data_IF_954256291167
#
_entry.id   IF_954256291167
#
_cell.length_a   1.000
_cell.length_b   1.000
_cell.length_c   1.000
_cell.angle_alpha   90.00
_cell.angle_beta   90.00
_cell.angle_gamma   90.00
#
_symmetry.space_group_name_H-M   'P 1'
#
loop_
_entity.id
_entity.type
_entity.pdbx_description
1 polymer ?
#
# COMPACT_ATOMS: atom_id res chain seq x y z
N UNK A 1 10.13 6.51 -16.85
CA UNK A 1 11.74 6.87 -16.59
C UNK A 1 12.40 7.64 -18.12
N UNK A 2 11.85 7.92 -18.97
CA UNK A 2 12.68 8.76 -20.21
C UNK A 2 12.67 10.06 -19.79
N UNK A 3 11.56 10.70 -18.87
CA UNK A 3 11.65 12.27 -18.46
C UNK A 3 13.27 12.35 -16.84
N UNK A 4 12.70 11.15 -16.42
CA UNK A 4 13.95 11.28 -14.93
C UNK A 4 15.11 10.92 -15.64
N UNK A 5 15.05 10.00 -17.21
CA UNK A 5 17.17 9.92 -17.44
C UNK A 5 17.58 11.41 -17.45
N UNK A 6 16.45 12.57 -17.92
CA UNK A 6 16.79 13.77 -18.36
C UNK A 6 16.71 14.73 -16.87
N UNK A 7 16.76 14.30 -15.75
CA UNK A 7 16.14 15.28 -14.82
C UNK A 7 17.78 15.88 -14.32
N UNK A 8 17.88 16.98 -14.37
CA UNK A 8 19.32 17.96 -13.58
C UNK A 8 19.19 17.17 -12.21
N UNK A 9 20.27 17.30 -12.29
CA UNK A 9 20.84 17.57 -10.44
C UNK A 9 21.83 18.54 -10.33
N UNK A 10 22.22 19.14 -9.06
CA UNK A 10 23.03 20.06 -8.44
C UNK A 10 24.52 19.16 -7.84
N UNK A 11 25.69 19.48 -8.85
CA UNK A 11 26.46 19.00 -8.19
C UNK A 11 27.95 20.35 -8.01
N UNK A 12 28.10 20.18 -6.61
CA UNK A 12 28.76 21.78 -6.22
C UNK A 12 28.47 22.66 -6.38
N UNK A 13 27.05 22.91 -6.61
CA UNK A 13 26.29 24.40 -6.61
C UNK A 13 25.34 24.37 -8.20
N UNK A 14 26.72 23.76 -8.67
CA UNK A 14 26.83 24.00 -10.12
C UNK A 14 25.38 23.12 -11.11
N UNK A 15 24.24 23.47 -11.67
CA UNK A 15 23.02 22.14 -12.65
C UNK A 15 23.75 21.88 -13.66
N UNK A 16 23.82 20.45 -13.50
CA UNK A 16 24.97 19.69 -14.16
C UNK A 16 23.11 19.12 -15.49
N UNK A 17 23.52 19.35 -16.93
CA UNK A 17 22.64 18.83 -17.62
C UNK A 17 23.26 17.61 -18.93
N UNK A 18 24.46 17.45 -18.93
CA UNK A 18 25.12 16.40 -19.48
C UNK A 18 24.58 14.83 -19.61
N UNK A 19 23.71 14.22 -20.41
CA UNK A 19 22.95 13.55 -20.11
C UNK A 19 23.39 11.89 -20.24
N UNK A 20 24.82 11.88 -20.35
CA UNK A 20 25.91 10.76 -20.34
C UNK A 20 25.79 10.67 -18.67
N UNK A 21 26.50 11.59 -18.17
CA UNK A 21 26.20 12.01 -16.80
C UNK A 21 25.21 11.60 -15.62
N UNK A 22 23.82 12.14 -16.37
CA UNK A 22 22.56 12.03 -15.42
C UNK A 22 22.32 10.64 -15.93
N UNK A 23 22.33 10.01 -17.04
CA UNK A 23 22.05 8.53 -17.09
C UNK A 23 22.47 7.47 -16.33
N UNK A 24 24.08 7.70 -16.24
CA UNK A 24 25.02 7.05 -15.29
C UNK A 24 24.56 7.20 -13.71
N UNK A 25 24.55 8.47 -13.66
CA UNK A 25 23.61 8.49 -12.00
C UNK A 25 22.55 7.92 -11.46
N UNK A 26 21.49 8.29 -12.71
CA UNK A 26 20.00 7.86 -12.55
C UNK A 26 19.82 6.24 -12.65
N UNK A 27 20.82 4.99 -12.79
CA UNK A 27 21.55 3.88 -12.98
C UNK A 27 21.55 3.31 -11.65
N UNK A 28 22.74 3.85 -11.00
CA UNK A 28 23.14 3.83 -10.34
C UNK A 28 22.69 4.39 -8.83
N UNK A 29 21.44 4.78 -8.85
CA UNK A 29 20.39 5.41 -7.89
C UNK A 29 19.74 4.24 -7.45
N UNK A 30 19.22 4.26 -6.31
CA UNK A 30 18.20 2.70 -5.75
C UNK A 30 16.90 3.34 -6.49
N UNK A 31 16.26 4.52 -6.97
CA UNK A 31 15.40 4.66 -7.36
C UNK A 31 15.07 4.13 -8.69
N UNK A 32 16.21 3.72 -9.53
CA UNK A 32 16.06 3.09 -10.99
C UNK A 32 15.61 1.68 -10.81
N UNK A 33 15.81 0.62 -9.51
CA UNK A 33 15.76 -0.16 -9.22
C UNK A 33 14.04 -0.66 -8.75
N UNK A 34 13.55 0.27 -8.05
CA UNK A 34 12.37 0.42 -7.65
C UNK A 34 11.70 0.56 -9.17
N UNK A 35 11.87 1.60 -9.40
CA UNK A 35 11.08 1.93 -10.54
C UNK A 35 10.96 1.17 -11.62
N UNK A 36 12.04 -0.02 -11.72
CA UNK A 36 11.99 -1.07 -12.95
C UNK A 36 11.33 -2.57 -12.43
N UNK A 37 11.25 -2.71 -10.89
CA UNK A 37 10.57 -3.74 -10.41
C UNK A 37 8.95 -3.04 -10.56
N UNK A 38 8.54 -1.62 -10.36
CA UNK A 38 7.59 -1.55 -10.63
C UNK A 38 6.99 -1.58 -12.25
N UNK A 39 7.76 -1.40 -12.85
CA UNK A 39 7.18 -1.78 -14.59
C UNK A 39 7.37 -2.72 -15.30
N UNK A 40 7.73 -4.33 -14.39
CA UNK A 40 7.41 -4.85 -14.96
C UNK A 40 5.59 -5.94 -14.96
N UNK A 41 6.12 -6.12 -16.09
CA UNK A 41 4.50 -6.77 -16.48
C UNK A 41 3.62 -7.88 -15.79
N UNK A 42 3.68 -8.10 -14.47
CA UNK A 42 3.44 -9.27 -13.68
C UNK A 42 2.06 -9.42 -14.42
N UNK A 43 1.07 -8.49 -15.04
CA UNK A 43 0.02 -8.26 -15.49
C UNK A 43 0.01 -9.81 -16.66
N UNK A 44 1.07 -10.14 -17.32
CA UNK A 44 1.29 -11.19 -18.29
C UNK A 44 1.12 -12.63 -17.29
N UNK A 45 1.29 -12.48 -16.12
CA UNK A 45 1.42 -13.56 -15.44
C UNK A 45 -0.39 -14.10 -15.06
N UNK A 46 -1.33 -13.32 -15.68
CA UNK A 46 -2.77 -13.80 -14.86
C UNK A 46 -3.14 -14.45 -16.08
N UNK A 47 -2.10 -14.75 -16.98
CA UNK A 47 -2.94 -15.49 -18.37
C UNK A 47 -2.04 -17.18 -18.05
N UNK A 48 -1.23 -17.34 -17.02
CA UNK A 48 -0.49 -18.43 -16.43
C UNK A 48 -1.50 -18.90 -15.05
N UNK A 49 -1.61 -18.15 -14.16
CA UNK A 49 -1.92 -18.40 -12.47
C UNK A 49 -3.58 -18.46 -12.77
N UNK A 50 -3.92 -17.40 -13.88
CA UNK A 50 -6.13 -17.47 -13.29
C UNK A 50 -6.10 -15.94 -12.75
N UNK A 51 -7.17 -15.40 -13.07
CA UNK A 51 -7.93 -14.28 -12.70
C UNK A 51 -7.96 -14.33 -10.99
N UNK A 52 -8.08 -15.35 -10.24
CA UNK A 52 -8.05 -15.67 -8.71
C UNK A 52 -6.97 -14.85 -7.65
N UNK A 53 -5.94 -14.40 -8.45
CA UNK A 53 -5.09 -13.85 -8.01
C UNK A 53 -4.72 -12.75 -7.86
N UNK A 54 -5.37 -11.48 -7.65
CA UNK A 54 -5.59 -9.81 -7.68
C UNK A 54 -3.93 -9.94 -6.80
N UNK A 55 -3.26 -10.14 -6.05
CA UNK A 55 -1.68 -10.08 -5.55
C UNK A 55 -0.80 -9.79 -6.42
N UNK A 56 -1.02 -10.63 -7.52
CA UNK A 56 0.25 -10.74 -8.37
C UNK A 56 0.57 -9.00 -9.10
N UNK A 57 -0.45 -8.07 -8.67
CA UNK A 57 -0.47 -6.45 -8.89
C UNK A 57 0.23 -5.82 -8.12
N UNK A 58 0.60 -6.62 -6.48
CA UNK A 58 1.10 -5.46 -5.68
C UNK A 58 2.32 -5.36 -5.97
N UNK A 59 3.16 -5.63 -7.01
CA UNK A 59 4.55 -4.99 -7.99
C UNK A 59 4.28 -3.38 -8.29
N UNK A 60 3.24 -2.88 -8.50
CA UNK A 60 2.87 -1.82 -8.76
C UNK A 60 3.48 -0.78 -7.39
N UNK A 61 3.10 -1.58 -6.52
CA UNK A 61 3.02 -0.42 -4.83
C UNK A 61 4.27 0.02 -4.67
N UNK A 62 5.55 -0.57 -5.31
CA UNK A 62 6.40 0.28 -5.04
C UNK A 62 6.94 1.47 -6.29
N UNK A 63 5.75 1.83 -6.60
CA UNK A 63 5.19 3.64 -7.03
C UNK A 63 5.59 4.43 -6.16
N UNK A 64 5.14 4.36 -4.73
CA UNK A 64 4.88 4.94 -3.21
C UNK A 64 5.97 5.71 -3.05
N UNK A 65 7.11 6.09 -3.57
CA UNK A 65 8.69 6.64 -3.19
C UNK A 65 8.04 8.04 -4.19
N UNK A 66 7.27 7.88 -5.30
CA UNK A 66 7.26 8.72 -6.20
C UNK A 66 5.73 10.11 -5.19
N UNK A 67 4.96 9.27 -4.47
CA UNK A 67 4.39 10.05 -3.96
C UNK A 67 4.99 10.75 -2.71
N UNK A 68 5.97 10.12 -1.95
CA UNK A 68 6.59 11.07 -0.86
C UNK A 68 7.46 12.16 -1.61
N UNK A 69 8.37 11.94 -3.24
CA UNK A 69 8.71 13.09 -3.33
C UNK A 69 8.05 14.00 -3.73
N UNK A 70 6.47 14.37 -4.34
CA UNK A 70 5.49 15.14 -4.60
C UNK A 70 5.44 16.01 -3.37
N UNK A 71 4.79 14.81 -2.26
CA UNK A 71 4.55 15.81 -0.78
C UNK A 71 5.76 16.21 -0.37
N UNK A 72 6.97 16.00 -0.33
CA UNK A 72 8.43 16.69 -0.17
C UNK A 72 7.80 18.28 -0.83
N UNK A 73 7.65 18.17 -1.75
CA UNK A 73 8.23 19.50 -2.90
C UNK A 73 7.08 20.23 -2.53
N UNK A 74 5.37 19.54 -2.54
CA UNK A 74 4.44 20.18 -1.97
C UNK A 74 4.45 21.16 -0.63
N UNK A 75 5.19 20.54 0.47
CA UNK A 75 5.38 21.13 1.59
C UNK A 75 5.99 22.58 1.08
N UNK A 76 7.26 22.04 0.57
CA UNK A 76 8.00 23.67 0.86
C UNK A 76 7.30 24.91 -0.32
N UNK A 77 6.76 23.99 -1.27
CA UNK A 77 5.85 25.60 -1.99
C UNK A 77 5.03 26.06 -1.05
N UNK A 78 4.24 25.82 0.11
CA UNK A 78 2.97 25.95 0.13
C UNK A 78 3.40 27.33 1.42
N UNK A 79 2.17 28.32 1.48
CA UNK A 79 2.31 29.27 2.84
C UNK A 79 1.94 28.87 4.13
N UNK A 80 1.23 27.25 4.03
CA UNK A 80 0.88 26.79 5.42
C UNK A 80 1.38 24.91 5.78
N UNK A 81 2.93 25.23 5.60
CA UNK A 81 3.58 23.92 6.09
C UNK A 81 2.92 23.04 7.10
N UNK A 82 2.22 23.32 8.30
CA UNK A 82 1.43 22.83 9.05
C UNK A 82 0.43 21.78 8.77
N UNK A 83 -0.67 22.73 8.07
CA UNK A 83 -1.80 21.90 7.51
C UNK A 83 -1.86 20.81 6.37
N UNK A 84 -0.67 21.16 5.62
CA UNK A 84 -0.25 19.92 4.73
C UNK A 84 0.46 18.72 5.30
N UNK A 85 0.96 18.95 6.30
CA UNK A 85 1.99 18.04 7.17
C UNK A 85 0.84 17.11 7.83
N UNK A 86 0.16 17.71 8.64
CA UNK A 86 -1.37 16.98 8.98
C UNK A 86 -1.92 16.45 8.31
N UNK A 87 -2.32 16.97 7.11
CA UNK A 87 -2.98 16.18 5.90
C UNK A 87 -2.60 15.25 5.21
N UNK A 88 -0.43 15.07 5.26
CA UNK A 88 -0.31 14.19 4.35
C UNK A 88 -0.02 12.95 5.64
N UNK A 89 0.19 13.10 7.49
CA UNK A 89 -0.10 12.19 7.77
C UNK A 89 -2.03 11.59 7.94
N UNK A 90 -2.94 11.97 7.98
CA UNK A 90 -4.20 11.73 8.02
C UNK A 90 -4.10 10.78 6.56
N UNK A 91 -3.63 11.00 5.69
CA UNK A 91 -3.71 10.44 4.45
C UNK A 91 -2.93 9.42 4.74
N UNK A 92 -1.34 8.85 5.09
CA UNK A 92 -0.71 7.37 5.30
C UNK A 92 -1.67 6.76 6.48
N UNK A 93 -2.00 7.44 7.24
CA UNK A 93 -2.61 6.32 7.87
C UNK A 93 -4.09 5.90 7.53
N UNK A 94 -5.10 6.60 6.79
CA UNK A 94 -6.00 5.69 5.72
C UNK A 94 -5.51 5.29 4.90
N UNK A 95 -4.16 5.24 3.82
CA UNK A 95 -3.65 4.32 3.37
C UNK A 95 -3.50 2.85 3.88
N UNK A 96 -2.70 3.02 5.15
CA UNK A 96 -2.40 1.74 6.20
C UNK A 96 -3.63 1.10 6.67
N UNK A 97 -4.70 1.79 7.37
CA UNK A 97 -6.16 1.71 7.37
C UNK A 97 -6.56 0.62 6.51
N UNK A 98 -6.40 1.06 5.04
CA UNK A 98 -7.11 0.68 3.72
C UNK A 98 -6.14 -0.93 3.38
N UNK A 99 -4.94 -0.70 3.25
CA UNK A 99 -4.12 -1.99 3.28
C UNK A 99 -4.33 -2.96 4.46
N UNK A 100 -4.51 -3.10 5.71
CA UNK A 100 -4.72 -3.81 6.89
C UNK A 100 -6.10 -4.10 6.65
N UNK A 101 -7.09 -3.54 6.10
CA UNK A 101 -8.36 -4.23 6.12
C UNK A 101 -8.16 -4.93 4.66
N UNK A 102 -7.72 -5.01 3.72
CA UNK A 102 -7.59 -5.83 2.34
C UNK A 102 -7.23 -7.29 3.16
N UNK A 103 -5.68 -6.98 4.10
CA UNK A 103 -5.10 -8.09 3.96
C UNK A 103 -5.75 -9.05 5.37
N UNK A 104 -6.71 -8.66 6.29
CA UNK A 104 -7.34 -8.92 6.94
C UNK A 104 -9.00 -9.82 6.03
N UNK A 105 -9.20 -9.41 5.02
CA UNK A 105 -10.31 -10.14 4.22
C UNK A 105 -9.64 -10.61 3.35
N UNK A 106 -8.43 -10.61 2.60
CA UNK A 106 -7.61 -12.15 2.16
C UNK A 106 -7.17 -12.57 2.69
N UNK A 107 -6.89 -12.43 4.18
CA UNK A 107 -6.91 -13.87 5.60
C UNK A 107 -7.89 -14.34 5.87
N UNK A 108 -9.33 -14.02 5.94
CA UNK A 108 -10.38 -14.19 6.25
C UNK A 108 -10.76 -15.26 4.86
N UNK A 109 -10.47 -15.04 4.02
CA UNK A 109 -10.41 -15.81 2.31
C UNK A 109 -9.99 -17.10 2.41
N UNK A 110 -8.80 -17.21 2.80
CA UNK A 110 -7.44 -17.61 2.97
C UNK A 110 -8.07 -18.89 4.51
N UNK A 111 -8.44 -18.76 5.32
CA UNK A 111 -9.44 -19.42 6.32
C UNK A 111 -10.13 -20.50 6.08
N UNK A 112 -11.07 -19.56 5.37
CA UNK A 112 -12.74 -19.60 4.61
C UNK A 112 -13.34 -19.15 5.63
N UNK A 113 -14.28 -18.37 4.91
CA UNK A 113 -15.63 -17.40 5.41
C UNK A 113 -16.28 -17.83 6.54
N UNK A 114 -16.55 -17.39 7.71
CA UNK A 114 -17.80 -17.80 8.82
C UNK A 114 -16.90 -19.15 8.88
N UNK A 115 -15.77 -19.63 9.26
CA UNK A 115 -15.25 -20.72 10.18
C UNK A 115 -15.24 -20.47 11.40
N UNK A 116 -15.37 -19.46 11.85
CA UNK A 116 -15.08 -18.82 13.24
C UNK A 116 -15.74 -17.41 13.76
N UNK A 117 -15.56 -16.74 14.70
CA UNK A 117 -15.92 -15.48 14.94
C UNK A 117 -15.02 -14.68 14.51
N UNK A 118 -13.50 -14.62 14.25
CA UNK A 118 -12.40 -13.75 14.49
C UNK A 118 -12.81 -12.90 12.48
N UNK A 119 -12.82 -14.46 12.12
CA UNK A 119 -13.03 -13.89 10.01
C UNK A 119 -14.44 -13.11 9.95
N UNK A 120 -14.45 -12.85 8.41
CA UNK A 120 -15.55 -12.17 7.62
C UNK A 120 -16.48 -13.38 7.79
N UNK A 121 -17.79 -12.95 8.23
CA UNK A 121 -18.91 -14.21 7.89
C UNK A 121 -19.02 -13.71 6.94
N UNK A 122 -19.93 -15.70 6.69
CA UNK A 122 -20.26 -16.20 5.47
C UNK A 122 -21.12 -15.16 4.42
N UNK A 123 -20.54 -15.06 3.29
CA UNK A 123 -20.97 -14.00 2.18
C UNK A 123 -21.88 -14.83 1.69
N UNK A 124 -22.13 -15.37 1.46
CA UNK A 124 -23.62 -16.43 1.33
C UNK A 124 -24.93 -16.26 1.98
N UNK A 125 -24.51 -15.26 3.66
CA UNK A 125 -26.09 -14.78 3.76
C UNK A 125 -26.07 -13.19 3.47
N UNK A 126 -27.53 -13.03 2.46
CA UNK A 126 -27.48 -11.77 2.13
C UNK A 126 -27.18 -10.57 2.39
N UNK A 127 -27.02 -10.49 3.81
CA UNK A 127 -26.77 -9.15 4.41
C UNK A 127 -24.65 -9.19 4.44
N UNK A 128 -24.03 -9.82 4.15
CA UNK A 128 -22.84 -9.95 4.15
C UNK A 128 -22.36 -10.44 2.57
N UNK A 129 -22.88 -10.50 2.10
CA UNK A 129 -22.67 -10.88 0.15
C UNK A 129 -22.70 -9.42 -0.22
N UNK A 130 -22.46 -7.94 0.18
CA UNK A 130 -22.50 -7.06 -0.80
C UNK A 130 -21.09 -6.15 -0.37
N UNK A 131 -20.55 -6.19 -1.78
CA UNK A 131 -19.37 -5.70 -1.70
C UNK A 131 -19.33 -4.28 -0.81
N UNK A 132 -19.83 -3.50 -1.05
CA UNK A 132 -19.87 -2.39 0.26
C UNK A 132 -19.52 -2.52 1.61
N UNK A 133 -20.04 -4.33 2.21
CA UNK A 133 -20.88 -4.32 3.56
C UNK A 133 -19.30 -4.80 3.47
N UNK A 134 -18.51 -5.77 3.06
CA UNK A 134 -17.55 -6.02 2.96
C UNK A 134 -16.56 -5.38 3.12
N UNK A 135 -16.14 -4.37 2.38
CA UNK A 135 -14.97 -3.53 2.39
C UNK A 135 -15.45 -2.56 3.82
N UNK A 136 -16.56 -2.15 4.08
CA UNK A 136 -16.87 -1.44 5.41
C UNK A 136 -16.15 -2.01 6.71
N UNK A 137 -16.75 -3.44 6.68
CA UNK A 137 -16.54 -4.21 7.92
C UNK A 137 -15.28 -4.47 7.86
N UNK A 138 -14.55 -4.88 7.17
CA UNK A 138 -12.82 -4.90 6.99
C UNK A 138 -12.04 -3.36 7.26
N UNK A 139 -12.66 -2.49 7.02
CA UNK A 139 -12.50 -0.71 6.84
C UNK A 139 -12.78 -0.80 8.53
N UNK A 140 -14.03 -1.28 9.28
CA UNK A 140 -14.20 -1.36 10.44
C UNK A 140 -13.48 -1.64 11.21
N UNK A 141 -12.96 -2.74 11.26
CA UNK A 141 -11.72 -3.91 11.95
C UNK A 141 -11.03 -3.65 11.63
N UNK A 142 -10.04 -2.71 10.91
CA UNK A 142 -8.74 -2.51 10.69
C UNK A 142 -8.59 -1.17 11.45
N UNK A 143 -9.84 -0.11 11.54
CA UNK A 143 -9.71 0.60 12.02
C UNK A 143 -9.53 0.39 13.41
N UNK A 144 -10.04 -0.12 14.03
CA UNK A 144 -10.26 -0.62 15.59
C UNK A 144 -9.34 -1.23 16.11
N UNK A 145 -8.26 -1.71 15.25
CA UNK A 145 -7.42 -2.73 16.02
C UNK A 145 -6.12 -1.54 15.50
N UNK A 146 -5.77 -0.86 14.60
CA UNK A 146 -4.69 -0.25 14.31
C UNK A 146 -4.84 1.48 14.92
N UNK A 147 -6.33 1.82 15.57
CA UNK A 147 -6.54 2.63 16.84
C UNK A 147 -6.21 2.01 18.61
N UNK A 148 -5.85 0.42 18.54
CA UNK A 148 -6.25 0.01 19.78
C UNK A 148 -7.18 0.17 20.71
N UNK A 149 -8.67 0.65 20.01
CA UNK A 149 -10.13 0.36 20.38
C UNK A 149 -9.74 -1.08 20.71
N UNK A 150 -9.79 -2.15 20.13
CA UNK A 150 -9.59 -3.54 20.22
C UNK A 150 -11.26 -3.55 20.65
N UNK A 151 -12.56 -3.20 20.06
CA UNK A 151 -13.49 -4.27 20.40
C UNK A 151 -14.12 -5.30 19.02
N UNK A 152 -13.16 -5.63 18.69
CA UNK A 152 -12.99 -6.87 17.45
C UNK A 152 -13.39 -8.16 18.53
N UNK A 153 -14.01 -9.27 17.60
CA UNK A 153 -13.53 -10.24 18.21
C UNK A 153 -12.42 -11.00 18.62
N UNK A 154 -12.25 -11.63 19.25
CA UNK A 154 -10.82 -12.56 19.71
C UNK A 154 -10.47 -13.57 19.03
N UNK A 155 -9.20 -13.76 17.99
CA UNK A 155 -8.33 -14.54 18.07
C UNK A 155 -9.11 -16.18 18.08
N UNK A 156 -9.41 -17.05 17.59
CA UNK A 156 -9.50 -18.48 17.91
C UNK A 156 -8.51 -19.01 17.70
N UNK A 157 -7.45 -19.39 16.39
CA UNK A 157 -6.92 -19.85 16.46
C UNK A 157 -5.16 -19.42 15.86
N UNK A 158 -4.06 -19.99 16.25
CA UNK A 158 -3.01 -19.85 16.20
C UNK A 158 -2.35 -18.60 15.06
N UNK A 159 -2.79 -19.48 14.02
CA UNK A 159 -2.84 -18.16 12.91
C UNK A 159 -3.15 -16.90 12.92
N UNK A 160 -4.65 -16.99 13.73
CA UNK A 160 -5.18 -15.55 13.82
C UNK A 160 -4.55 -14.44 14.95
N UNK A 161 -4.27 -15.38 16.18
CA UNK A 161 -3.43 -15.09 17.11
C UNK A 161 -1.73 -14.44 16.45
N UNK A 162 -0.81 -14.67 15.54
CA UNK A 162 0.19 -14.63 15.16
C UNK A 162 -0.10 -13.20 13.78
N UNK A 163 -1.25 -13.54 13.32
CA UNK A 163 -1.94 -12.22 12.37
C UNK A 163 -1.95 -10.89 13.16
N UNK A 164 -2.68 -10.88 14.17
CA UNK A 164 -2.81 -9.89 15.15
C UNK A 164 -2.04 -8.89 15.60
N UNK A 165 -0.89 -10.24 16.43
CA UNK A 165 0.10 -9.74 17.50
C UNK A 165 1.40 -8.85 16.44
N UNK A 166 1.69 -10.06 15.03
CA UNK A 166 1.97 -8.88 13.86
C UNK A 166 1.39 -6.81 13.18
N UNK A 167 0.54 -7.14 13.50
CA UNK A 167 -0.68 -6.11 13.38
C UNK A 167 -0.17 -4.93 14.27
N UNK A 168 -0.12 -5.60 15.20
CA UNK A 168 -0.05 -4.11 16.72
C UNK A 168 1.78 -3.70 16.71
N UNK A 169 2.65 -4.55 16.10
CA UNK A 169 4.10 -4.37 16.13
C UNK A 169 5.00 -3.33 14.88
#
# INVERSE_FOLDING_TARGET
MVFRTRTGYLEQGLLVKDEQKLRERYKKSFQFKLDLISMIPTDILYLVVGLSYPEIRLNKLFRFNRMLEFFQRTETRTNYPNALRISNLVMYIVIIIHWNACLYYSFSKAIGFGADRFVYPDPSDPEFGRLVRKYAYSMYWSTLTLTTIGETPPPVENSEYFFVVTDFL
#
